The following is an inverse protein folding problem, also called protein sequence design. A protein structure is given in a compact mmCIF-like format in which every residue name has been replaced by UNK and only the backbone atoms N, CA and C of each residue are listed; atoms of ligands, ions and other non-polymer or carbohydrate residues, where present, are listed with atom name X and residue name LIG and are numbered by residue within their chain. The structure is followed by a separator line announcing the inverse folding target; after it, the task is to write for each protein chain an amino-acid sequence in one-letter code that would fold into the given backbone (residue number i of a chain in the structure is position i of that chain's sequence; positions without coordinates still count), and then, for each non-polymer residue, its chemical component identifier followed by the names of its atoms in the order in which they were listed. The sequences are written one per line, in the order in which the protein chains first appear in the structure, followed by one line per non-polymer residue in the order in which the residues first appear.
data_IF_623211217047
#
_entry.id   IF_623211217047
#
_cell.length_a   1.000
_cell.length_b   1.000
_cell.length_c   1.000
_cell.angle_alpha   90.00
_cell.angle_beta   90.00
_cell.angle_gamma   90.00
#
_symmetry.space_group_name_H-M   'P 1'
#
loop_
_entity.id
_entity.type
_entity.pdbx_description
1 polymer ?
#
# COMPACT_ATOMS: atom_id res chain seq x y z
N UNK A 1 0.34 -15.37 -64.90
CA UNK A 1 0.66 -14.65 -65.20
C UNK A 1 -0.91 -13.67 -64.80
N UNK A 2 -0.77 -12.33 -64.54
CA UNK A 2 0.05 -11.26 -63.59
C UNK A 2 -0.91 -10.58 -62.69
N UNK A 3 -0.35 -10.77 -61.72
CA UNK A 3 0.17 -9.30 -60.42
C UNK A 3 -0.15 -7.75 -60.98
N UNK A 4 -1.03 -7.02 -60.10
CA UNK A 4 -1.06 -6.38 -59.95
C UNK A 4 -0.94 -5.41 -58.26
N UNK A 5 0.34 -4.95 -57.78
CA UNK A 5 1.16 -3.38 -58.15
C UNK A 5 0.75 -2.47 -56.57
N UNK A 6 1.64 -2.40 -56.24
CA UNK A 6 1.75 -1.32 -55.50
C UNK A 6 1.70 0.09 -55.96
N UNK A 7 1.14 1.14 -55.41
CA UNK A 7 1.48 2.23 -55.64
C UNK A 7 2.09 3.69 -54.31
N UNK A 8 2.87 4.00 -54.44
CA UNK A 8 3.49 4.98 -53.48
C UNK A 8 3.02 6.64 -54.05
N UNK A 9 2.55 7.61 -53.42
CA UNK A 9 2.80 8.28 -53.75
C UNK A 9 3.87 9.95 -53.02
N UNK A 10 4.28 10.75 -53.87
CA UNK A 10 5.30 11.62 -53.29
C UNK A 10 4.56 12.52 -53.46
N UNK A 11 5.27 13.61 -52.80
CA UNK A 11 5.05 15.57 -53.36
C UNK A 11 3.90 16.25 -52.89
N UNK A 12 4.73 17.12 -51.73
CA UNK A 12 5.15 18.55 -51.93
C UNK A 12 4.01 19.70 -52.26
N UNK A 13 3.96 20.96 -51.54
CA UNK A 13 4.18 22.08 -52.19
C UNK A 13 4.37 22.68 -50.96
N UNK A 14 5.31 24.12 -51.87
CA UNK A 14 5.79 25.11 -51.36
C UNK A 14 5.38 26.06 -51.09
N UNK A 15 6.03 27.20 -50.09
CA UNK A 15 6.28 28.74 -50.02
C UNK A 15 5.39 29.47 -50.43
N UNK A 16 5.25 30.51 -48.92
CA UNK A 16 5.57 32.22 -49.32
C UNK A 16 4.33 33.28 -48.66
N UNK A 17 4.86 34.36 -48.25
CA UNK A 17 6.25 35.14 -47.78
C UNK A 17 5.52 36.31 -46.60
N UNK A 18 7.03 36.35 -46.22
CA UNK A 18 6.87 37.40 -45.43
C UNK A 18 6.61 39.13 -45.12
N UNK A 19 6.39 39.61 -44.07
CA UNK A 19 7.01 41.22 -43.81
C UNK A 19 7.30 41.47 -42.24
N UNK A 20 8.57 42.14 -41.92
CA UNK A 20 9.29 42.71 -41.31
C UNK A 20 8.73 43.83 -40.33
N UNK A 21 8.86 44.17 -39.06
CA UNK A 21 10.58 44.79 -38.72
C UNK A 21 9.87 45.28 -37.25
N UNK A 22 10.45 44.61 -35.98
CA UNK A 22 11.60 45.74 -35.09
C UNK A 22 10.83 46.43 -33.71
N UNK A 23 11.33 46.14 -32.72
CA UNK A 23 12.23 47.14 -31.78
C UNK A 23 12.34 46.80 -30.51
N UNK A 24 13.58 46.42 -29.87
CA UNK A 24 14.28 46.55 -29.02
C UNK A 24 14.33 46.58 -27.51
N UNK A 25 14.91 45.52 -26.75
CA UNK A 25 15.44 45.79 -25.73
C UNK A 25 14.45 45.67 -23.97
N UNK A 26 14.42 45.07 -22.86
CA UNK A 26 15.88 44.87 -22.17
C UNK A 26 15.20 44.06 -21.12
N UNK A 27 16.74 43.33 -20.29
CA UNK A 27 16.65 42.15 -19.39
C UNK A 27 15.39 42.79 -18.21
N UNK A 28 14.82 41.50 -17.59
CA UNK A 28 15.32 41.25 -16.30
C UNK A 28 14.81 39.44 -15.90
N UNK A 29 15.78 39.16 -15.50
CA UNK A 29 16.28 38.08 -14.79
C UNK A 29 15.24 37.52 -13.74
N UNK A 30 14.21 36.92 -13.46
CA UNK A 30 12.89 36.66 -12.69
C UNK A 30 13.62 35.07 -12.56
N UNK A 31 14.08 34.79 -10.94
CA UNK A 31 14.33 33.57 -10.52
C UNK A 31 13.72 32.50 -10.29
N UNK A 32 13.51 31.52 -10.70
CA UNK A 32 12.72 30.23 -10.61
C UNK A 32 13.56 29.20 -9.51
N UNK A 33 13.33 29.22 -8.50
CA UNK A 33 14.13 28.76 -7.45
C UNK A 33 13.14 27.20 -7.59
N UNK A 34 13.55 26.19 -8.49
CA UNK A 34 13.76 24.47 -8.76
C UNK A 34 14.50 23.97 -7.96
N UNK A 35 13.88 23.78 -6.53
CA UNK A 35 15.04 22.68 -5.74
C UNK A 35 15.96 21.85 -6.31
N UNK A 36 17.17 21.39 -6.31
CA UNK A 36 17.55 20.35 -6.97
C UNK A 36 17.64 19.28 -6.09
N UNK A 37 17.16 19.22 -4.77
CA UNK A 37 17.16 18.18 -3.85
C UNK A 37 16.64 16.76 -4.05
N UNK A 38 15.28 16.54 -4.44
CA UNK A 38 14.58 15.24 -4.62
C UNK A 38 14.62 14.59 -5.78
N UNK A 39 15.76 14.94 -6.92
CA UNK A 39 16.40 13.61 -7.91
C UNK A 39 17.59 13.08 -7.01
N UNK A 40 18.50 13.83 -6.68
CA UNK A 40 19.73 13.20 -5.69
C UNK A 40 19.62 12.30 -4.46
N UNK A 41 17.87 12.74 -4.16
CA UNK A 41 17.69 11.81 -2.61
C UNK A 41 17.06 10.10 -3.36
N UNK A 42 16.21 10.63 -4.47
CA UNK A 42 15.56 9.29 -4.93
C UNK A 42 16.59 8.06 -5.59
N UNK A 43 17.70 9.03 -6.03
CA UNK A 43 18.95 8.05 -6.80
C UNK A 43 19.94 7.69 -5.53
N UNK A 44 19.91 8.22 -4.72
CA UNK A 44 20.58 7.09 -3.70
C UNK A 44 19.32 6.83 -2.87
N UNK A 45 18.75 6.55 -2.32
CA UNK A 45 17.72 5.90 -2.26
C UNK A 45 17.90 4.44 -2.73
N UNK A 46 17.98 4.35 -4.24
CA UNK A 46 17.93 3.24 -5.72
C UNK A 46 19.47 2.93 -4.97
N UNK A 47 19.87 3.62 -5.21
CA UNK A 47 21.66 3.15 -4.93
C UNK A 47 21.80 2.13 -4.15
N UNK A 48 21.67 2.67 -2.50
CA UNK A 48 21.46 1.74 -1.37
C UNK A 48 20.46 0.67 -1.07
N UNK A 49 19.58 0.63 -1.78
CA UNK A 49 18.75 -0.56 -1.80
C UNK A 49 19.25 -1.65 -2.86
N UNK A 50 19.89 -1.34 -3.88
CA UNK A 50 20.64 -2.17 -5.05
C UNK A 50 21.95 -2.57 -4.36
N UNK A 51 22.57 -2.35 -3.38
CA UNK A 51 23.67 -2.61 -2.21
C UNK A 51 23.32 -3.98 -1.40
N UNK A 52 21.63 -3.92 -0.88
CA UNK A 52 21.26 -4.92 0.15
C UNK A 52 21.64 -6.34 -0.27
N UNK A 53 22.06 -7.09 1.13
CA UNK A 53 22.08 -8.64 0.21
C UNK A 53 20.54 -9.09 0.20
N UNK A 54 20.65 -10.12 -1.05
CA UNK A 54 19.38 -10.63 -0.79
C UNK A 54 18.48 -11.48 0.14
N UNK A 55 19.55 -12.05 1.29
CA UNK A 55 19.01 -12.09 2.85
C UNK A 55 18.49 -11.07 3.64
N UNK A 56 19.36 -9.43 3.56
CA UNK A 56 18.74 -8.59 3.92
C UNK A 56 17.25 -8.17 3.33
N UNK A 57 17.47 -8.67 1.80
CA UNK A 57 15.66 -8.33 1.73
C UNK A 57 14.77 -8.92 1.88
N UNK A 58 14.80 -10.44 2.34
CA UNK A 58 14.39 -11.18 2.33
C UNK A 58 13.77 -11.03 4.03
N UNK A 59 14.80 -11.08 5.11
CA UNK A 59 14.42 -10.75 5.96
C UNK A 59 13.95 -9.56 6.44
N UNK A 60 14.11 -8.48 5.63
CA UNK A 60 12.88 -7.31 5.72
C UNK A 60 11.32 -7.20 6.01
N UNK A 61 10.69 -8.66 5.13
CA UNK A 61 9.86 -8.83 5.07
C UNK A 61 8.92 -8.98 6.50
N UNK A 62 8.05 -8.48 6.83
CA UNK A 62 7.44 -8.37 8.49
C UNK A 62 6.48 -9.72 8.04
N UNK A 63 6.98 -10.33 8.87
CA UNK A 63 6.00 -11.70 8.84
C UNK A 63 4.24 -11.43 9.02
N UNK A 64 3.59 -12.10 8.23
CA UNK A 64 1.71 -11.26 8.53
C UNK A 64 1.80 -11.65 10.12
N UNK A 65 1.10 -10.55 10.31
CA UNK A 65 0.36 -10.20 11.53
C UNK A 65 -0.46 -11.68 11.90
N UNK A 66 0.12 -11.88 13.32
CA UNK A 66 -0.94 -13.00 13.64
C UNK A 66 -2.62 -12.60 13.62
N UNK A 67 -3.72 -13.65 13.23
CA UNK A 67 -4.67 -13.20 13.49
C UNK A 67 -5.56 -13.04 14.66
N UNK A 68 -5.26 -11.75 15.23
CA UNK A 68 -5.72 -11.31 16.20
C UNK A 68 -6.81 -12.01 17.42
N UNK A 69 -7.54 -12.88 16.55
CA UNK A 69 -9.23 -13.83 17.18
C UNK A 69 -8.91 -14.77 16.44
N UNK A 70 -9.58 -16.37 17.13
CA UNK A 70 -8.93 -17.65 16.55
C UNK A 70 -10.85 -17.67 15.82
N UNK A 71 -11.42 -17.94 14.71
CA UNK A 71 -13.37 -18.24 14.76
C UNK A 71 -12.90 -19.53 15.24
N UNK A 72 -12.44 -20.89 15.90
CA UNK A 72 -12.27 -21.80 16.71
C UNK A 72 -13.50 -21.82 17.49
N UNK A 73 -14.74 -22.71 17.61
CA UNK A 73 -15.48 -23.30 18.54
C UNK A 73 -14.85 -23.18 19.87
N UNK A 74 -15.92 -21.89 20.68
CA UNK A 74 -15.07 -22.19 22.34
C UNK A 74 -14.04 -21.22 22.17
N UNK A 75 -13.21 -20.29 20.92
CA UNK A 75 -12.42 -19.55 21.22
C UNK A 75 -12.87 -18.01 21.83
N UNK A 76 -12.60 -17.33 23.11
CA UNK A 76 -12.95 -16.12 23.33
C UNK A 76 -13.26 -15.20 22.40
N UNK A 77 -14.36 -14.30 22.26
CA UNK A 77 -14.39 -13.18 21.18
C UNK A 77 -14.50 -12.02 22.30
N UNK A 78 -14.70 -10.89 21.50
CA UNK A 78 -14.79 -9.34 22.16
C UNK A 78 -16.37 -8.99 21.71
N UNK A 79 -16.95 -8.48 22.48
CA UNK A 79 -18.32 -8.29 22.36
C UNK A 79 -18.57 -6.47 22.92
N UNK A 80 -19.63 -5.65 22.54
CA UNK A 80 -20.34 -4.52 22.67
C UNK A 80 -20.76 -4.60 23.61
N UNK A 81 -21.09 -4.27 25.18
CA UNK A 81 -22.04 -4.02 25.94
C UNK A 81 -22.69 -3.40 25.82
N UNK A 82 -22.67 -2.09 26.09
CA UNK A 82 -23.46 -1.31 26.23
C UNK A 82 -22.60 0.18 25.49
N UNK A 83 -22.99 1.20 24.89
CA UNK A 83 -22.55 2.61 24.80
C UNK A 83 -23.22 3.36 26.09
N UNK A 84 -22.59 4.63 26.29
CA UNK A 84 -22.45 5.62 27.40
C UNK A 84 -22.73 6.57 26.71
N UNK A 85 -23.38 7.61 26.26
CA UNK A 85 -23.91 8.68 25.75
C UNK A 85 -23.47 10.00 26.74
N UNK A 86 -22.68 10.78 26.62
CA UNK A 86 -22.98 12.04 27.76
C UNK A 86 -23.07 13.47 26.96
N UNK A 87 -24.15 13.83 26.83
CA UNK A 87 -24.26 15.14 26.08
C UNK A 87 -23.72 15.26 24.53
N UNK A 88 -23.89 14.10 24.00
CA UNK A 88 -23.49 14.13 22.49
C UNK A 88 -24.37 13.63 21.42
N UNK A 89 -24.16 14.70 20.30
CA UNK A 89 -25.30 15.00 19.30
C UNK A 89 -26.94 15.72 19.98
N UNK A 90 -27.91 14.60 19.60
CA UNK A 90 -29.18 14.61 19.89
C UNK A 90 -29.09 13.81 21.22
N UNK A 91 -28.35 13.43 21.82
CA UNK A 91 -28.50 12.86 23.58
C UNK A 91 -27.88 14.06 24.62
N UNK A 92 -28.83 14.60 24.92
CA UNK A 92 -28.84 15.33 26.26
C UNK A 92 -28.97 14.21 27.73
N UNK A 93 -28.15 15.28 28.48
CA UNK A 93 -27.30 14.38 29.41
C UNK A 93 -26.98 12.74 29.45
N UNK A 94 -26.82 11.92 30.32
CA UNK A 94 -26.27 10.80 30.33
C UNK A 94 -27.78 9.91 29.83
N UNK A 95 -27.39 9.07 28.82
CA UNK A 95 -28.07 8.11 28.37
C UNK A 95 -27.44 6.98 27.42
N UNK A 96 -27.56 5.77 28.17
CA UNK A 96 -27.36 5.10 28.11
C UNK A 96 -27.67 4.04 26.54
N UNK A 97 -27.20 3.52 25.93
CA UNK A 97 -27.66 2.52 24.70
C UNK A 97 -27.12 1.57 25.07
N UNK A 98 -28.29 0.42 25.01
CA UNK A 98 -27.94 -0.97 25.36
C UNK A 98 -29.16 -1.48 26.25
N UNK A 99 -29.04 -3.09 26.30
CA UNK A 99 -27.81 -3.68 26.15
C UNK A 99 -27.73 -4.08 24.59
N UNK A 100 -26.24 -4.38 24.30
CA UNK A 100 -26.08 -4.95 22.71
C UNK A 100 -26.37 -5.93 22.92
N UNK A 101 -27.07 -7.25 21.93
CA UNK A 101 -26.94 -8.39 22.12
C UNK A 101 -25.81 -9.44 21.65
N UNK A 102 -25.25 -10.23 21.78
CA UNK A 102 -23.79 -10.81 21.44
C UNK A 102 -24.29 -11.18 19.85
N UNK A 103 -24.49 -11.26 19.39
CA UNK A 103 -24.94 -11.74 17.79
C UNK A 103 -25.08 -10.36 16.60
N UNK A 104 -26.37 -9.99 16.78
CA UNK A 104 -26.62 -9.20 16.11
C UNK A 104 -28.03 -8.06 16.96
N UNK A 105 -27.57 -6.95 16.59
CA UNK A 105 -28.74 -6.04 17.26
C UNK A 105 -28.97 -5.17 15.76
N UNK A 106 -30.64 -5.11 16.12
CA UNK A 106 -31.17 -4.25 15.24
C UNK A 106 -31.78 -2.10 15.75
N UNK A 107 -30.97 -1.53 15.63
CA UNK A 107 -31.24 -0.60 15.42
C UNK A 107 -32.82 0.45 14.60
N UNK A 108 -33.57 0.50 15.22
CA UNK A 108 -35.08 1.21 14.77
C UNK A 108 -35.34 2.43 15.37
N UNK A 109 -36.36 3.01 14.43
CA UNK A 109 -36.46 4.08 14.98
C UNK A 109 -37.25 5.46 13.63
N UNK A 110 -38.04 6.69 14.32
CA UNK A 110 -38.48 7.15 12.95
C UNK A 110 -37.31 8.35 12.54
N UNK A 111 -37.85 8.53 11.51
CA UNK A 111 -36.80 9.72 10.64
C UNK A 111 -36.08 10.81 11.52
N UNK A 112 -34.85 11.02 11.79
CA UNK A 112 -34.28 12.22 12.75
C UNK A 112 -34.44 11.78 13.87
N UNK A 113 -34.59 10.46 14.61
CA UNK A 113 -34.57 9.79 16.04
C UNK A 113 -33.65 9.90 16.45
N UNK A 114 -31.90 10.30 15.44
CA UNK A 114 -30.87 9.88 16.16
C UNK A 114 -30.02 8.50 15.68
N UNK A 115 -30.65 7.86 15.06
CA UNK A 115 -30.62 6.32 14.92
C UNK A 115 -29.12 6.27 14.27
N UNK A 116 -28.62 6.96 13.64
CA UNK A 116 -27.55 7.45 13.17
C UNK A 116 -26.43 7.76 13.75
N UNK A 117 -26.93 8.29 14.91
CA UNK A 117 -25.83 9.10 15.67
C UNK A 117 -25.37 7.94 16.77
N UNK A 118 -25.69 6.96 17.24
CA UNK A 118 -25.32 5.61 17.82
C UNK A 118 -24.10 4.86 16.96
N UNK A 119 -24.30 5.16 15.73
CA UNK A 119 -22.74 4.89 14.50
C UNK A 119 -21.66 5.95 14.65
N UNK A 120 -22.22 7.37 14.80
CA UNK A 120 -21.50 8.67 14.73
C UNK A 120 -20.71 8.19 16.38
N UNK A 121 -21.38 7.58 17.43
CA UNK A 121 -20.60 7.91 18.93
C UNK A 121 -19.62 6.89 18.96
N UNK A 122 -19.82 5.43 18.14
CA UNK A 122 -18.75 4.42 17.97
C UNK A 122 -17.35 4.98 16.90
N UNK A 123 -17.76 5.66 15.61
CA UNK A 123 -16.89 6.39 15.07
C UNK A 123 -16.07 7.70 15.84
N UNK A 124 -16.68 8.27 16.48
CA UNK A 124 -16.35 9.32 17.67
C UNK A 124 -15.03 8.58 18.73
N UNK A 125 -15.85 7.35 19.78
CA UNK A 125 -14.83 6.62 19.81
C UNK A 125 -13.39 6.25 19.21
N UNK A 126 -13.78 5.60 18.44
CA UNK A 126 -12.17 4.82 17.33
C UNK A 126 -11.84 5.93 16.64
N UNK A 127 -11.97 7.99 16.59
CA UNK A 127 -11.02 8.38 16.16
C UNK A 127 -10.99 8.55 14.88
N UNK A 128 -12.02 8.38 14.42
CA UNK A 128 -12.79 8.75 12.96
C UNK A 128 -12.56 10.36 13.14
N UNK A 129 -11.99 10.74 11.88
CA UNK A 129 -12.00 12.16 11.28
C UNK A 129 -13.84 12.74 11.52
N UNK A 130 -13.40 14.20 12.16
CA UNK A 130 -14.99 14.97 12.40
C UNK A 130 -15.96 14.74 10.62
N UNK A 131 -14.71 14.88 10.09
CA UNK A 131 -16.04 14.83 7.98
C UNK A 131 -16.82 13.43 8.25
N UNK A 132 -15.77 12.04 8.63
CA UNK A 132 -16.70 10.70 8.44
C UNK A 132 -17.93 10.62 9.39
N UNK A 133 -17.69 11.76 10.50
CA UNK A 133 -18.89 11.76 11.48
C UNK A 133 -19.88 13.05 11.53
N UNK A 134 -19.95 13.19 10.07
CA UNK A 134 -20.95 14.22 9.43
C UNK A 134 -20.76 15.65 10.12
N UNK A 135 -19.31 15.83 10.43
CA UNK A 135 -19.39 17.55 11.26
C UNK A 135 -18.00 17.62 10.98
N UNK A 136 -18.48 19.08 11.22
CA UNK A 136 -17.14 20.15 10.33
C UNK A 136 -15.80 20.16 11.60
N UNK A 137 -16.70 20.21 12.91
CA UNK A 137 -15.46 20.41 14.18
C UNK A 137 -16.26 19.16 15.15
N UNK A 138 -15.15 19.44 16.17
CA UNK A 138 -15.34 18.24 17.77
C UNK A 138 -16.00 19.25 18.35
N UNK A 139 -16.34 20.29 18.18
CA UNK A 139 -17.34 21.26 19.24
C UNK A 139 -18.78 21.35 19.06
N UNK A 140 -19.10 20.55 17.35
CA UNK A 140 -19.95 20.69 17.14
C UNK A 140 -20.91 19.08 17.55
N UNK A 141 -19.85 17.86 17.90
CA UNK A 141 -20.60 16.98 18.17
C UNK A 141 -21.69 17.22 19.92
N UNK A 142 -20.67 18.62 20.36
CA UNK A 142 -21.54 18.59 21.82
C UNK A 142 -22.99 18.60 21.51
N UNK A 143 -23.81 18.23 22.29
CA UNK A 143 -25.32 18.97 22.46
C UNK A 143 -25.58 20.31 22.66
N UNK A 144 -26.58 20.45 22.07
CA UNK A 144 -26.64 21.85 21.70
C UNK A 144 -28.03 22.01 21.78
N UNK A 145 -28.92 22.69 22.75
CA UNK A 145 -30.54 22.69 22.83
C UNK A 145 -31.22 23.89 23.69
N UNK A 146 -32.30 24.23 23.05
CA UNK A 146 -32.45 25.23 23.92
C UNK A 146 -32.78 24.98 25.19
N UNK A 147 -32.89 24.15 26.08
CA UNK A 147 -32.59 23.65 27.48
C UNK A 147 -31.53 23.29 28.00
N UNK A 148 -30.41 23.19 26.82
CA UNK A 148 -28.42 22.75 27.52
C UNK A 148 -28.20 23.72 26.60
N UNK A 149 -28.29 25.32 27.17
CA UNK A 149 -27.09 25.68 26.22
C UNK A 149 -25.99 26.11 26.79
N UNK A 150 -25.44 25.19 27.74
CA UNK A 150 -23.71 26.13 28.24
C UNK A 150 -23.20 24.33 28.22
N UNK A 151 -23.56 23.34 27.27
CA UNK A 151 -22.54 21.99 27.81
C UNK A 151 -20.85 22.78 27.27
N UNK A 152 -19.91 22.69 28.09
CA UNK A 152 -18.77 22.79 28.08
C UNK A 152 -17.91 21.39 27.02
N UNK A 153 -18.30 20.03 26.88
CA UNK A 153 -17.72 18.95 27.33
C UNK A 153 -19.05 18.05 26.82
N UNK A 154 -18.72 16.99 25.47
CA UNK A 154 -19.46 15.84 25.28
C UNK A 154 -18.35 14.28 25.77
N UNK A 155 -18.89 13.61 26.32
CA UNK A 155 -18.12 12.21 26.35
C UNK A 155 -18.74 11.07 26.00
N UNK A 156 -18.54 9.95 25.15
CA UNK A 156 -19.06 8.66 24.81
C UNK A 156 -18.11 7.55 25.51
N UNK A 157 -18.57 6.99 26.02
CA UNK A 157 -17.85 5.47 26.18
C UNK A 157 -18.51 4.24 26.10
N UNK A 158 -17.77 3.42 25.23
CA UNK A 158 -17.84 2.22 24.65
C UNK A 158 -17.14 0.99 25.64
N UNK A 159 -18.31 0.08 25.68
CA UNK A 159 -18.27 -1.10 27.13
C UNK A 159 -17.58 -2.02 26.50
N UNK A 160 -16.71 -2.84 26.38
CA UNK A 160 -16.16 -3.86 25.70
C UNK A 160 -16.51 -5.44 27.00
N UNK A 161 -16.62 -6.44 26.57
CA UNK A 161 -16.15 -7.98 27.73
C UNK A 161 -16.05 -8.74 26.36
N UNK A 162 -14.98 -10.08 26.94
CA UNK A 162 -15.17 -10.71 26.67
C UNK A 162 -15.74 -12.31 26.77
N UNK A 163 -16.82 -12.93 25.80
CA UNK A 163 -17.47 -13.95 25.66
C UNK A 163 -16.77 -15.01 25.31
N UNK A 164 -17.60 -16.13 25.31
CA UNK A 164 -17.06 -17.49 25.13
C UNK A 164 -18.00 -17.86 25.17
N UNK A 165 -18.78 -18.48 23.60
CA UNK A 165 -20.10 -18.95 23.23
C UNK A 165 -20.40 -20.14 23.56
N UNK A 166 -21.48 -20.26 24.38
CA UNK A 166 -22.03 -22.22 24.60
C UNK A 166 -22.48 -22.59 23.30
N UNK A 167 -22.60 -23.72 23.42
CA UNK A 167 -23.87 -24.59 22.80
C UNK A 167 -25.37 -23.78 23.20
N UNK A 168 -25.94 -23.46 21.85
CA UNK A 168 -27.58 -22.54 22.25
C UNK A 168 -26.83 -21.08 21.89
N UNK A 169 -28.06 -20.02 22.94
CA UNK A 169 -28.20 -19.16 22.99
C UNK A 169 -27.13 -18.50 24.03
N UNK A 170 -26.97 -19.63 25.08
CA UNK A 170 -25.71 -19.06 26.27
C UNK A 170 -24.41 -18.40 25.70
N UNK A 171 -23.93 -17.68 26.88
CA UNK A 171 -22.14 -17.37 26.91
C UNK A 171 -21.56 -17.52 28.55
N UNK A 172 -20.48 -17.42 28.90
CA UNK A 172 -20.04 -17.21 29.65
C UNK A 172 -18.95 -16.00 29.43
N UNK A 173 -19.34 -15.20 30.47
CA UNK A 173 -18.17 -13.11 30.33
C UNK A 173 -16.56 -14.29 30.72
N UNK A 174 -15.98 -13.91 30.35
CA UNK A 174 -14.85 -14.11 30.61
C UNK A 174 -14.25 -13.35 32.10
N UNK A 175 -13.81 -13.61 33.64
CA UNK A 175 -13.49 -12.26 34.29
C UNK A 175 -12.47 -11.71 34.27
N UNK A 176 -12.74 -10.80 34.46
CA UNK A 176 -11.71 -9.62 34.50
C UNK A 176 -11.05 -8.94 32.68
N UNK A 177 -11.93 -9.51 31.94
CA UNK A 177 -11.97 -9.38 30.51
C UNK A 177 -12.98 -7.96 30.18
N UNK A 178 -13.48 -7.45 30.89
CA UNK A 178 -14.20 -5.92 31.00
C UNK A 178 -12.95 -4.63 31.02
N UNK A 179 -13.21 -3.92 29.65
CA UNK A 179 -12.46 -2.69 29.53
C UNK A 179 -13.76 -1.73 29.19
N UNK A 180 -13.33 -0.43 29.10
CA UNK A 180 -14.39 0.40 28.69
C UNK A 180 -12.82 1.59 27.66
N UNK A 181 -13.53 2.05 26.73
CA UNK A 181 -12.71 2.82 25.79
C UNK A 181 -13.74 4.09 26.09
N UNK A 182 -13.33 5.23 26.19
CA UNK A 182 -13.77 6.74 26.38
C UNK A 182 -13.19 7.78 25.90
N UNK A 183 -13.77 8.61 24.74
CA UNK A 183 -13.22 9.69 24.46
C UNK A 183 -14.59 10.76 25.20
N UNK A 184 -14.21 12.23 25.47
CA UNK A 184 -14.30 13.49 25.92
C UNK A 184 -13.54 14.01 24.90
N UNK A 185 -14.44 15.46 23.88
CA UNK A 185 -14.70 16.45 23.76
C UNK A 185 -14.89 17.86 24.57
N UNK A 186 -14.27 18.63 24.25
CA UNK A 186 -14.37 19.98 24.85
C UNK A 186 -14.57 21.13 23.55
N UNK A 187 -15.22 22.15 23.70
CA UNK A 187 -15.30 23.38 23.25
C UNK A 187 -14.45 24.03 22.04
N UNK A 188 -12.96 23.64 22.70
CA UNK A 188 -11.93 24.54 22.13
C UNK A 188 -11.44 23.48 21.26
N UNK A 189 -12.02 22.40 20.60
CA UNK A 189 -12.02 21.16 19.85
C UNK A 189 -10.92 20.43 20.36
N UNK A 190 -10.37 20.33 21.44
CA UNK A 190 -9.71 19.51 22.44
C UNK A 190 -10.37 18.44 22.68
N UNK A 191 -9.06 17.06 22.44
CA UNK A 191 -9.81 15.97 23.11
C UNK A 191 -9.17 15.01 23.47
N UNK A 192 -9.70 14.03 24.80
CA UNK A 192 -9.04 13.68 25.93
C UNK A 192 -9.31 12.13 25.56
N UNK A 193 -8.94 11.09 25.49
CA UNK A 193 -9.07 9.48 25.57
C UNK A 193 -8.75 8.86 26.95
N UNK A 194 -9.13 7.87 27.40
CA UNK A 194 -9.19 7.06 28.96
C UNK A 194 -9.96 5.69 28.16
N UNK A 195 -8.88 5.35 28.86
CA UNK A 195 -9.18 3.55 28.87
C UNK A 195 -9.70 3.11 30.38
N UNK A 196 -10.50 2.43 30.71
CA UNK A 196 -11.33 2.47 32.23
C UNK A 196 -10.59 3.59 32.95
N UNK A 197 -11.15 4.66 32.94
CA UNK A 197 -11.19 5.71 33.18
C UNK A 197 -9.52 6.35 33.56
N UNK A 198 -8.29 5.35 32.95
CA UNK A 198 -7.15 6.15 33.10
C UNK A 198 -7.03 6.81 31.81
N UNK A 199 -6.51 8.26 31.87
CA UNK A 199 -5.91 9.47 30.58
C UNK A 199 -5.09 8.04 29.55
N UNK A 200 -4.95 8.12 28.34
CA UNK A 200 -4.15 7.49 27.80
C UNK A 200 -4.04 8.26 26.30
N UNK A 201 -2.84 7.92 25.33
CA UNK A 201 -2.77 8.44 23.93
C UNK A 201 -3.95 7.59 23.30
N UNK A 202 -4.35 8.14 21.74
CA UNK A 202 -4.58 7.38 21.07
C UNK A 202 -3.81 6.09 20.35
N UNK A 203 -2.44 6.28 20.93
CA UNK A 203 -1.79 5.59 19.99
C UNK A 203 -1.97 3.91 20.82
N UNK A 204 -1.94 4.24 22.00
CA UNK A 204 -2.42 3.59 23.24
C UNK A 204 -3.70 2.54 23.11
N UNK A 205 -4.87 2.95 22.90
CA UNK A 205 -6.65 2.94 22.62
C UNK A 205 -5.87 2.21 20.90
N UNK A 206 -5.43 2.85 20.00
CA UNK A 206 -5.31 1.72 18.93
C UNK A 206 -4.26 0.27 19.28
N UNK A 207 -3.17 0.45 20.42
CA UNK A 207 -2.66 -0.62 20.18
C UNK A 207 -3.61 -2.20 20.69
N UNK A 208 -4.31 -1.38 22.01
CA UNK A 208 -5.23 -1.73 22.70
C UNK A 208 -6.15 -2.93 21.95
N UNK A 209 -6.93 -2.15 21.00
CA UNK A 209 -7.50 -2.44 20.55
C UNK A 209 -7.35 -3.17 19.25
N UNK A 210 -6.20 -3.18 18.78
CA UNK A 210 -5.51 -4.53 17.66
C UNK A 210 -5.36 -5.22 18.32
N UNK A 211 -4.76 -5.27 19.88
CA UNK A 211 -4.86 -6.51 20.32
C UNK A 211 -5.74 -7.40 20.62
N UNK A 212 -6.77 -6.54 20.38
CA UNK A 212 -8.40 -7.53 20.79
C UNK A 212 -9.13 -7.42 19.34
N UNK A 213 -8.11 -7.63 18.21
CA UNK A 213 -8.61 -7.52 16.54
C UNK A 213 -9.61 -6.51 16.04
N UNK A 214 -9.74 -5.47 16.68
CA UNK A 214 -10.15 -4.33 16.06
C UNK A 214 -9.40 -3.25 15.76
N UNK A 215 -9.15 -3.52 14.36
CA UNK A 215 -7.75 -2.76 13.24
C UNK A 215 -8.36 -1.50 12.79
N UNK A 216 -7.93 -0.29 13.65
CA UNK A 216 -8.47 1.15 13.24
C UNK A 216 -7.78 1.52 11.90
N UNK A 217 -6.70 1.09 11.56
CA UNK A 217 -5.50 1.80 10.42
C UNK A 217 -6.74 1.75 8.83
N UNK A 218 -7.27 0.42 9.08
CA UNK A 218 -7.70 -0.42 8.10
C UNK A 218 -9.19 -0.72 8.77
N UNK A 219 -9.82 0.84 8.10
CA UNK A 219 -11.30 0.95 8.74
C UNK A 219 -12.42 -0.19 7.90
N UNK A 220 -12.10 -1.24 8.24
CA UNK A 220 -13.15 -2.42 7.77
C UNK A 220 -14.46 -2.45 8.31
N UNK A 221 -14.39 -2.39 9.53
CA UNK A 221 -15.27 -3.14 10.81
C UNK A 221 -16.77 -2.14 10.86
N UNK A 222 -16.43 -1.17 9.67
CA UNK A 222 -17.14 0.29 9.83
C UNK A 222 -17.50 0.31 8.42
N UNK A 223 -18.71 0.11 8.40
CA UNK A 223 -19.69 0.34 6.76
C UNK A 223 -20.52 1.25 6.90
N UNK A 224 -20.43 2.68 6.66
CA UNK A 224 -20.68 4.04 5.81
C UNK A 224 -21.54 3.94 5.42
N UNK A 225 -23.06 4.98 5.30
CA UNK A 225 -23.71 5.43 4.26
C UNK A 225 -22.74 5.86 2.73
N UNK A 226 -22.92 5.79 1.92
CA UNK A 226 -21.84 5.81 0.30
C UNK A 226 -21.46 5.30 0.51
N UNK A 227 -20.48 3.97 1.32
CA UNK A 227 -19.34 3.32 1.29
C UNK A 227 -19.52 2.78 0.44
N UNK A 228 -20.96 1.73 0.25
CA UNK A 228 -21.29 0.91 -0.53
C UNK A 228 -21.33 0.97 -1.77
N UNK A 229 -21.86 2.39 -1.99
CA UNK A 229 -21.55 2.83 -3.46
C UNK A 229 -20.04 3.27 -3.55
N UNK A 230 -19.60 3.77 -3.16
CA UNK A 230 -17.99 4.11 -3.54
C UNK A 230 -17.45 2.78 -3.92
N UNK A 231 -17.15 1.81 -2.93
CA UNK A 231 -16.79 0.30 -3.15
C UNK A 231 -17.14 -0.11 -4.91
N UNK A 232 -18.77 0.14 -4.74
CA UNK A 232 -19.29 -0.23 -6.23
C UNK A 232 -19.01 0.65 -7.54
N UNK A 233 -18.16 1.57 -7.38
CA UNK A 233 -17.84 2.92 -8.41
C UNK A 233 -16.31 2.67 -8.41
N UNK A 234 -15.69 1.78 -7.34
CA UNK A 234 -14.37 1.64 -7.26
C UNK A 234 -13.51 1.36 -9.42
N UNK A 235 -12.41 2.05 -9.21
CA UNK A 235 -12.05 1.55 -10.45
C UNK A 235 -11.14 0.04 -10.38
N UNK A 236 -10.48 -0.67 -11.55
CA UNK A 236 -10.14 -1.82 -11.26
C UNK A 236 -8.90 -1.38 -10.32
N UNK A 237 -7.99 -0.55 -10.92
CA UNK A 237 -6.57 -0.38 -10.26
C UNK A 237 -6.44 1.07 -10.12
N UNK A 238 -6.16 1.55 -9.04
CA UNK A 238 -5.80 3.02 -8.60
C UNK A 238 -5.03 3.56 -10.11
N UNK A 239 -5.50 4.90 -10.78
CA UNK A 239 -5.07 5.70 -11.57
C UNK A 239 -3.69 6.44 -10.57
N UNK A 240 -3.60 6.85 -9.63
CA UNK A 240 -2.33 7.88 -9.23
C UNK A 240 -1.35 6.31 -7.92
N UNK A 241 -0.66 6.82 -6.82
CA UNK A 241 -0.31 6.46 -5.93
C UNK A 241 -1.27 6.47 -4.64
N UNK A 242 -2.06 7.89 -5.01
CA UNK A 242 -3.26 8.18 -4.22
C UNK A 242 -4.42 7.86 -4.36
N UNK A 243 -4.83 7.51 -5.18
CA UNK A 243 -5.98 6.28 -5.54
C UNK A 243 -6.30 5.19 -5.66
N UNK A 244 -6.75 4.96 -4.11
CA UNK A 244 -7.17 3.37 -3.99
C UNK A 244 -8.44 2.96 -5.03
N UNK A 245 -8.01 1.83 -5.73
CA UNK A 245 -8.63 0.88 -6.96
C UNK A 245 -9.36 -0.06 -6.08
N UNK A 246 -9.70 -1.19 -6.50
CA UNK A 246 -10.22 -2.14 -6.04
C UNK A 246 -8.85 -3.39 -6.18
N UNK A 247 -8.04 -3.33 -6.60
CA UNK A 247 -7.00 -4.19 -6.43
C UNK A 247 -6.39 -3.53 -5.30
N UNK A 248 -6.02 -2.63 -5.33
CA UNK A 248 -5.15 -1.98 -3.71
C UNK A 248 -5.74 -2.14 -2.64
N UNK A 249 -7.45 -1.73 -2.85
CA UNK A 249 -8.46 -2.77 -1.66
C UNK A 249 -8.15 -4.33 -1.20
N UNK A 250 -8.14 -5.51 -2.39
CA UNK A 250 -8.06 -6.34 -1.81
C UNK A 250 -6.53 -7.00 -1.55
N UNK A 251 -5.66 -6.04 -2.36
CA UNK A 251 -4.16 -6.21 -1.68
C UNK A 251 -3.80 -6.31 -0.12
N UNK A 252 -4.83 -5.18 0.53
CA UNK A 252 -4.33 -5.00 1.70
C UNK A 252 -5.53 -5.52 2.56
N UNK A 253 -6.42 -6.12 1.79
CA UNK A 253 -7.28 -7.27 2.86
C UNK A 253 -6.51 -8.41 3.16
N UNK A 254 -5.59 -8.98 1.81
CA UNK A 254 -5.30 -10.40 1.79
C UNK A 254 -3.88 -10.18 2.86
N UNK A 255 -3.41 -8.75 2.85
CA UNK A 255 -2.09 -7.87 3.73
C UNK A 255 -0.80 -8.62 2.97
N UNK A 256 -1.05 -8.85 1.21
CA UNK A 256 0.04 -8.61 0.72
C UNK A 256 0.79 -7.29 -0.18
N UNK A 257 0.21 -6.22 0.48
CA UNK A 257 0.88 -4.94 0.31
C UNK A 257 2.52 -4.85 0.64
N UNK A 258 2.42 -5.91 1.94
CA UNK A 258 3.87 -5.93 2.52
C UNK A 258 4.76 -6.44 1.54
N UNK A 259 4.36 -7.23 0.30
CA UNK A 259 5.48 -7.68 -0.35
C UNK A 259 5.49 -7.20 -1.83
N UNK A 260 4.59 -5.68 -1.92
CA UNK A 260 4.99 -5.00 -3.25
C UNK A 260 6.50 -4.66 -3.16
N UNK A 261 6.90 -3.92 -2.38
CA UNK A 261 8.46 -3.55 -2.54
C UNK A 261 9.10 -4.26 -2.45
N UNK A 262 9.34 -5.36 -2.07
CA UNK A 262 10.15 -6.17 -2.04
C UNK A 262 10.55 -6.72 -3.05
N UNK A 263 9.60 -7.15 -3.66
CA UNK A 263 9.27 -8.34 -5.44
C UNK A 263 9.83 -6.88 -6.09
N UNK A 264 8.89 -5.45 -6.05
CA UNK A 264 9.67 -4.71 -7.39
C UNK A 264 11.25 -4.39 -6.79
N UNK A 265 11.88 -4.32 -5.96
CA UNK A 265 13.57 -4.31 -5.69
C UNK A 265 14.02 -5.70 -6.30
N UNK A 266 13.40 -6.95 -6.33
CA UNK A 266 13.93 -7.77 -7.00
C UNK A 266 13.87 -8.33 -8.25
N UNK A 267 12.39 -7.57 -8.70
CA UNK A 267 12.33 -7.52 -10.30
C UNK A 267 13.50 -6.49 -10.74
N UNK A 268 13.62 -5.43 -10.31
CA UNK A 268 14.94 -4.11 -10.58
C UNK A 268 16.25 -4.86 -10.68
N UNK A 269 16.67 -5.60 -10.31
CA UNK A 269 17.73 -6.45 -9.95
C UNK A 269 18.45 -7.26 -10.67
N UNK A 270 16.66 -8.27 -10.77
CA UNK A 270 16.90 -9.56 -12.01
C UNK A 270 16.83 -8.69 -13.75
N UNK A 271 16.71 -7.66 -13.79
CA UNK A 271 16.56 -6.86 -15.33
C UNK A 271 18.09 -6.82 -15.40
N UNK A 272 18.39 -5.88 -14.65
CA UNK A 272 20.03 -5.36 -14.28
C UNK A 272 21.51 -6.58 -14.36
N UNK A 273 20.88 -7.84 -13.85
CA UNK A 273 21.70 -8.89 -13.83
C UNK A 273 21.43 -9.49 -15.05
N UNK A 274 20.75 -9.36 -15.52
CA UNK A 274 19.79 -10.16 -17.17
C UNK A 274 20.61 -9.08 -18.38
N UNK A 275 20.63 -7.78 -17.94
CA UNK A 275 21.38 -6.67 -19.02
C UNK A 275 23.03 -7.19 -18.82
N UNK A 276 23.84 -7.31 -17.68
CA UNK A 276 24.86 -7.91 -17.85
C UNK A 276 25.38 -8.81 -18.10
N UNK A 277 24.19 -9.76 -17.85
CA UNK A 277 24.38 -11.09 -18.68
C UNK A 277 24.75 -11.31 -19.93
N UNK A 278 23.75 -10.48 -20.67
CA UNK A 278 23.50 -9.96 -21.79
C UNK A 278 24.83 -9.73 -22.84
N UNK A 279 25.34 -8.71 -21.77
CA UNK A 279 26.28 -7.77 -22.27
C UNK A 279 27.69 -9.02 -22.32
N UNK A 280 27.91 -9.55 -21.03
CA UNK A 280 28.99 -10.18 -21.26
C UNK A 280 28.59 -11.55 -22.53
N UNK A 281 27.42 -12.59 -22.56
CA UNK A 281 27.42 -13.18 -23.77
C UNK A 281 27.45 -12.84 -25.20
N UNK A 282 26.83 -11.78 -25.68
CA UNK A 282 27.64 -10.95 -26.59
C UNK A 282 28.87 -10.98 -26.60
N UNK A 283 30.03 -10.83 -26.08
CA UNK A 283 31.31 -10.67 -26.06
C UNK A 283 32.41 -11.98 -25.92
N UNK A 284 31.72 -12.55 -25.47
CA UNK A 284 31.95 -14.48 -25.49
C UNK A 284 31.49 -14.87 -26.89
N UNK A 285 30.47 -14.74 -27.52
CA UNK A 285 29.65 -14.91 -28.89
C UNK A 285 30.77 -14.21 -29.69
N UNK A 286 31.13 -13.16 -29.93
CA UNK A 286 32.37 -11.96 -30.35
C UNK A 286 33.38 -13.13 -30.81
N UNK A 287 33.96 -13.50 -29.54
CA UNK A 287 35.19 -14.47 -29.47
C UNK A 287 35.12 -15.78 -29.99
N UNK A 288 33.49 -16.11 -29.76
CA UNK A 288 34.02 -17.34 -30.08
C UNK A 288 34.34 -17.74 -31.93
N UNK A 289 33.09 -16.75 -32.61
CA UNK A 289 32.90 -15.84 -33.81
C UNK A 289 34.49 -16.16 -34.44
N UNK A 290 35.19 -15.53 -33.59
CA UNK A 290 36.91 -15.70 -34.31
C UNK A 290 37.51 -16.09 -34.29
N UNK A 291 37.68 -17.37 -32.95
CA UNK A 291 38.28 -18.34 -32.85
C UNK A 291 37.80 -19.56 -34.01
N UNK A 292 36.25 -19.71 -34.87
CA UNK A 292 35.97 -20.79 -35.21
C UNK A 292 36.76 -20.18 -36.58
N UNK A 293 36.56 -18.71 -37.00
CA UNK A 293 37.34 -18.28 -38.07
C UNK A 293 38.85 -18.50 -38.63
N UNK A 294 39.10 -19.31 -37.43
CA UNK A 294 40.94 -19.16 -37.09
C UNK A 294 41.00 -20.60 -36.85
N UNK A 295 39.95 -21.77 -37.07
CA UNK A 295 40.33 -22.97 -36.76
C UNK A 295 40.69 -23.50 -37.98
N UNK A 296 40.09 -22.62 -38.96
CA UNK A 296 40.44 -23.32 -40.65
C UNK A 296 41.74 -23.11 -41.03
N UNK A 297 42.32 -21.93 -40.69
CA UNK A 297 44.05 -21.48 -40.55
C UNK A 297 44.77 -22.39 -40.21
N UNK A 298 44.22 -22.82 -38.67
CA UNK A 298 44.97 -23.46 -37.33
C UNK A 298 45.11 -25.16 -37.90
N UNK A 299 44.39 -25.56 -38.92
CA UNK A 299 44.07 -27.16 -39.50
C UNK A 299 45.17 -26.82 -40.49
N UNK A 300 44.89 -25.91 -41.23
CA UNK A 300 45.92 -26.12 -42.69
C UNK A 300 47.41 -26.18 -41.97
N UNK A 301 47.37 -25.71 -41.11
CA UNK A 301 49.25 -25.42 -40.42
C UNK A 301 49.07 -26.79 -39.61
N UNK A 302 48.56 -27.16 -39.19
CA UNK A 302 48.86 -28.69 -38.61
C UNK A 302 49.00 -29.93 -39.55
N UNK A 303 48.43 -29.77 -40.71
CA UNK A 303 48.10 -30.59 -41.55
C UNK A 303 49.85 -30.27 -42.38
N UNK A 304 50.03 -29.31 -42.57
CA UNK A 304 51.42 -29.12 -42.98
C UNK A 304 52.46 -29.15 -42.33
N UNK A 305 52.94 -29.33 -41.04
CA UNK A 305 53.36 -29.62 -40.22
C UNK A 305 53.46 -30.87 -40.02
N UNK A 306 52.37 -31.69 -40.15
CA UNK A 306 52.26 -33.21 -40.08
C UNK A 306 52.72 -33.90 -41.41
N UNK A 307 52.55 -32.94 -42.23
CA UNK A 307 53.58 -33.76 -43.77
C UNK A 307 55.05 -33.34 -43.45
N UNK A 308 55.55 -32.14 -43.19
CA UNK A 308 56.64 -32.13 -43.21
C UNK A 308 57.60 -33.23 -42.35
N UNK A 309 57.24 -33.42 -41.05
CA UNK A 309 57.11 -34.62 -40.24
C UNK A 309 57.13 -35.64 -41.14
N UNK A 310 56.10 -36.16 -41.70
CA UNK A 310 56.16 -37.43 -42.57
C UNK A 310 57.70 -37.51 -43.24
N UNK A 311 57.41 -36.25 -43.99
CA UNK A 311 58.32 -35.83 -44.96
C UNK A 311 60.04 -36.48 -44.95
N UNK A 312 60.83 -35.62 -43.37
CA UNK A 312 61.22 -35.86 -42.79
C UNK A 312 61.94 -37.33 -41.84
N UNK A 313 60.81 -38.02 -41.73
CA UNK A 313 60.84 -39.23 -41.36
C UNK A 313 61.05 -40.18 -42.70
N UNK A 314 60.83 -40.36 -43.70
CA UNK A 314 60.83 -40.97 -44.71
C UNK A 314 61.78 -40.39 -45.28
N UNK A 315 62.44 -39.44 -45.27
CA UNK A 315 64.10 -38.87 -45.85
C UNK A 315 64.94 -40.04 -45.04
N UNK A 316 64.28 -39.39 -43.67
CA UNK A 316 65.80 -40.43 -42.63
C UNK A 316 65.82 -41.94 -42.88
N UNK A 317 64.83 -42.12 -43.09
CA UNK A 317 64.71 -44.46 -43.48
C UNK A 317 65.30 -44.67 -44.69
N UNK A 318 65.17 -43.26 -46.08
CA UNK A 318 66.09 -43.73 -46.84
C UNK A 318 68.04 -42.99 -46.64
N UNK A 319 68.01 -42.23 -46.03
CA UNK A 319 69.43 -41.73 -45.81
C UNK A 319 70.12 -43.15 -44.48
N UNK A 320 69.46 -43.94 -43.86
CA UNK A 320 70.02 -45.41 -43.08
C UNK A 320 70.00 -46.51 -43.63
N UNK A 321 69.18 -46.43 -44.98
CA UNK A 321 69.78 -47.69 -46.07
C UNK A 321 70.75 -47.50 -47.00
N UNK A 322 71.55 -46.35 -46.93
CA UNK A 322 72.52 -45.87 -47.64
C UNK A 322 73.74 -45.86 -47.00
#
# INVERSE_FOLDING_TARGET
MPRKRTKTSTAACQKGKETIEESTSDMEMGKDDAHPGKLSQQAALNEELANRSLEEILSSISPPPPPAMTNEAGAPRLMITHIVNQNFKSYAGEQILGPFHKRFSCIIGPNGSGKSNVIDSMLFVFGYRAQKIRSKKLSVLIHNSDEHKDIQSCTVEVHFQKIIDKEGDDYEVIPNSNFCVSRTAYRDNSSVYQISGKKSAFKDVGILLRSHGIDLDHNRFLILQGEVEQIAMMKPKGQTEHDEGMLEYLEDLIGSGRLKEPIQVLCRRVETLNEQRGEKLNRVKMVEKEKDALEGERNKAIEFLTLENKMFKEKNHICQYY
#
